data_IF_002564637214
#
_entry.id   IF_002564637214
#
_cell.length_a   1.000
_cell.length_b   1.000
_cell.length_c   1.000
_cell.angle_alpha   90.00
_cell.angle_beta   90.00
_cell.angle_gamma   90.00
#
_symmetry.space_group_name_H-M   'P 1'
#
loop_
_entity.id
_entity.type
_entity.pdbx_description
1 polymer ?
#
# COMPACT_ATOMS: atom_id res chain seq x y z
N UNK A 1 15.27 -0.71 -21.82
CA UNK A 1 14.28 -0.48 -21.43
C UNK A 1 13.04 -0.40 -21.80
N UNK A 2 12.24 -1.08 -21.15
CA UNK A 2 10.61 -1.87 -22.08
C UNK A 2 10.08 -1.13 -21.21
N UNK A 3 9.63 -0.48 -20.18
CA UNK A 3 8.43 0.13 -19.88
C UNK A 3 8.53 1.92 -19.37
N UNK A 4 7.66 2.89 -19.35
CA UNK A 4 7.64 4.11 -19.11
C UNK A 4 7.65 4.83 -20.41
N UNK A 5 8.49 6.49 -19.92
CA UNK A 5 8.48 7.22 -21.16
C UNK A 5 9.56 7.57 -21.68
N UNK A 6 10.51 6.86 -21.20
CA UNK A 6 11.66 6.40 -22.01
C UNK A 6 13.09 7.52 -21.39
N UNK A 7 12.17 8.78 -20.29
CA UNK A 7 12.89 9.55 -19.86
C UNK A 7 14.42 9.77 -19.41
N UNK A 8 14.79 8.99 -19.00
CA UNK A 8 15.81 8.50 -18.25
C UNK A 8 16.90 7.41 -18.98
N UNK A 9 18.19 7.60 -18.95
CA UNK A 9 19.21 6.82 -19.97
C UNK A 9 19.91 6.58 -19.25
N UNK A 10 21.59 5.58 -19.58
CA UNK A 10 23.28 5.53 -19.01
C UNK A 10 23.98 6.80 -19.56
N UNK A 11 24.44 7.51 -18.87
CA UNK A 11 25.65 7.98 -19.28
C UNK A 11 27.04 7.60 -18.78
N UNK A 12 28.48 8.48 -19.43
CA UNK A 12 29.36 7.83 -19.58
C UNK A 12 29.99 8.84 -17.90
N UNK A 13 29.44 9.61 -17.76
CA UNK A 13 29.91 10.60 -16.21
C UNK A 13 29.03 10.80 -14.59
N UNK A 14 27.73 9.85 -15.12
CA UNK A 14 26.43 9.55 -14.03
C UNK A 14 26.20 8.76 -14.46
N UNK A 15 25.49 7.74 -13.36
CA UNK A 15 24.90 6.65 -13.92
C UNK A 15 23.69 6.88 -14.46
N UNK A 16 23.40 7.70 -14.42
CA UNK A 16 21.66 8.14 -15.00
C UNK A 16 21.69 9.34 -15.80
N UNK A 17 21.19 9.44 -17.16
CA UNK A 17 20.92 11.06 -17.26
C UNK A 17 19.95 11.15 -17.78
N UNK A 18 19.54 12.29 -18.05
CA UNK A 18 18.03 12.51 -19.16
C UNK A 18 18.38 12.71 -20.31
N UNK A 19 17.71 12.02 -21.09
CA UNK A 19 18.35 11.64 -21.86
C UNK A 19 16.92 11.48 -23.26
N UNK A 20 15.66 10.87 -23.30
CA UNK A 20 14.69 10.74 -23.90
C UNK A 20 14.93 10.75 -25.34
N UNK A 21 15.12 9.33 -25.89
CA UNK A 21 16.34 9.24 -27.27
C UNK A 21 15.44 8.19 -27.53
N UNK A 22 15.34 7.94 -29.07
CA UNK A 22 14.80 7.43 -29.80
C UNK A 22 15.74 5.70 -30.14
N UNK A 23 14.22 4.78 -29.99
CA UNK A 23 15.57 3.31 -29.66
C UNK A 23 16.70 3.18 -30.93
N UNK A 24 16.38 3.66 -31.91
CA UNK A 24 17.24 3.56 -33.20
C UNK A 24 18.65 4.50 -33.04
N UNK A 25 18.75 5.12 -31.81
CA UNK A 25 19.97 6.31 -31.78
C UNK A 25 20.49 5.62 -30.38
N UNK A 26 20.35 4.89 -29.73
CA UNK A 26 20.73 4.00 -28.55
C UNK A 26 21.93 3.41 -29.29
N UNK A 27 23.32 3.62 -28.92
CA UNK A 27 24.45 2.80 -29.00
C UNK A 27 24.58 1.77 -28.48
N UNK A 28 24.78 0.26 -28.26
CA UNK A 28 24.80 -0.81 -27.92
C UNK A 28 25.93 -1.31 -27.25
N UNK A 29 27.10 -0.03 -26.57
CA UNK A 29 28.39 -0.65 -26.31
C UNK A 29 28.05 -0.88 -24.43
N UNK A 30 27.26 -1.52 -24.28
CA UNK A 30 26.81 -2.00 -23.18
C UNK A 30 26.22 -1.04 -22.13
N UNK A 31 26.46 0.10 -22.23
CA UNK A 31 25.56 1.38 -21.62
C UNK A 31 24.52 2.11 -22.45
N UNK A 32 23.27 1.61 -22.35
CA UNK A 32 22.47 2.57 -23.51
C UNK A 32 22.51 3.78 -23.71
N UNK A 33 23.62 4.86 -24.43
CA UNK A 33 24.19 5.76 -24.17
C UNK A 33 23.20 6.49 -25.57
N UNK A 34 23.02 7.70 -25.26
CA UNK A 34 21.96 8.65 -26.53
C UNK A 34 22.93 9.45 -27.00
N UNK A 35 23.33 9.52 -28.17
CA UNK A 35 24.32 10.47 -29.14
C UNK A 35 23.79 11.74 -28.58
N UNK A 36 24.35 13.03 -28.13
CA UNK A 36 24.48 14.32 -27.77
C UNK A 36 23.41 14.96 -28.74
N UNK A 37 23.55 14.68 -29.86
CA UNK A 37 22.72 15.50 -31.09
C UNK A 37 20.99 15.36 -30.74
N UNK A 38 20.73 13.68 -30.32
CA UNK A 38 19.10 13.24 -30.58
C UNK A 38 18.79 13.69 -28.96
N UNK A 39 19.98 14.13 -28.12
CA UNK A 39 18.96 14.41 -26.48
C UNK A 39 17.42 15.17 -26.75
N UNK A 40 16.77 14.71 -25.91
CA UNK A 40 15.21 14.85 -25.68
C UNK A 40 14.47 15.24 -26.88
N UNK A 41 14.77 14.32 -27.74
CA UNK A 41 14.13 14.77 -29.19
C UNK A 41 12.69 13.27 -29.37
N UNK A 42 12.69 12.21 -28.91
CA UNK A 42 11.49 11.57 -29.16
C UNK A 42 10.23 12.23 -29.08
N UNK A 43 10.11 12.13 -30.28
CA UNK A 43 8.49 12.19 -30.71
C UNK A 43 7.48 11.60 -29.32
N UNK A 44 7.53 10.19 -28.95
CA UNK A 44 6.81 9.46 -27.81
C UNK A 44 7.13 10.16 -26.62
N UNK A 45 8.17 10.17 -26.03
CA UNK A 45 8.19 11.05 -25.12
C UNK A 45 7.28 12.53 -24.85
N UNK A 46 7.77 13.37 -25.69
CA UNK A 46 6.56 14.53 -25.48
C UNK A 46 5.48 14.03 -26.01
N UNK A 47 4.75 13.59 -26.58
CA UNK A 47 3.05 13.03 -26.27
C UNK A 47 2.99 12.23 -25.26
N UNK A 48 3.80 11.57 -24.48
CA UNK A 48 4.12 11.00 -23.23
C UNK A 48 3.49 12.22 -21.87
N UNK A 49 4.34 13.45 -22.27
CA UNK A 49 4.87 14.19 -21.61
C UNK A 49 3.20 15.33 -21.53
N UNK A 50 2.89 15.98 -22.17
CA UNK A 50 1.96 16.66 -22.87
C UNK A 50 0.85 15.85 -22.80
N UNK A 51 0.39 15.26 -23.28
CA UNK A 51 -0.93 14.16 -23.56
C UNK A 51 -1.05 13.53 -22.47
N UNK A 52 0.06 12.61 -22.09
CA UNK A 52 -0.49 12.22 -21.35
C UNK A 52 -0.30 12.01 -19.39
N UNK A 53 0.72 13.33 -19.74
CA UNK A 53 1.13 13.81 -18.24
C UNK A 53 0.20 15.38 -17.74
N UNK A 54 0.15 16.30 -18.62
CA UNK A 54 -0.06 17.60 -18.48
C UNK A 54 -1.40 17.81 -19.10
N UNK A 55 -2.22 17.49 -19.60
CA UNK A 55 -3.49 16.97 -19.81
C UNK A 55 -4.21 16.27 -19.20
N UNK A 56 -3.30 15.44 -18.48
CA UNK A 56 -4.60 14.44 -17.13
C UNK A 56 -4.58 15.36 -15.97
N UNK A 57 -3.43 15.90 -15.60
CA UNK A 57 -2.98 16.55 -14.67
C UNK A 57 -4.01 18.12 -14.61
N UNK A 58 -4.15 18.55 -15.84
CA UNK A 58 -5.43 19.22 -16.03
C UNK A 58 -7.06 19.19 -16.12
N UNK A 59 -7.15 18.11 -16.84
CA UNK A 59 -8.38 17.52 -16.28
C UNK A 59 -8.25 17.45 -15.11
N UNK A 60 -7.10 16.50 -13.91
CA UNK A 60 -8.07 16.22 -12.53
C UNK A 60 -7.91 17.52 -12.04
N UNK A 61 -7.84 18.81 -12.45
CA UNK A 61 -7.71 20.13 -11.76
C UNK A 61 -9.30 20.48 -12.03
N UNK A 62 -10.02 20.40 -13.12
CA UNK A 62 -11.21 20.36 -13.24
C UNK A 62 -12.29 19.39 -12.89
N UNK A 63 -11.46 18.21 -11.58
CA UNK A 63 -12.26 17.30 -11.21
C UNK A 63 -13.04 16.56 -12.16
N UNK A 64 -12.83 16.29 -13.75
CA UNK A 64 -13.72 15.10 -14.34
C UNK A 64 -13.22 13.80 -14.17
N UNK A 65 -13.95 13.34 -13.81
CA UNK A 65 -14.63 11.89 -13.67
C UNK A 65 -13.89 11.15 -14.80
N UNK A 66 -12.93 10.00 -14.36
CA UNK A 66 -11.72 9.21 -15.32
C UNK A 66 -10.48 9.94 -15.88
N UNK A 67 -10.28 11.33 -15.45
CA UNK A 67 -9.19 11.97 -16.12
C UNK A 67 -7.78 11.20 -16.69
N UNK A 68 -7.81 10.07 -15.56
CA UNK A 68 -6.44 9.34 -15.93
C UNK A 68 -7.14 8.44 -17.07
N UNK A 69 -8.16 7.98 -17.11
CA UNK A 69 -8.18 7.00 -18.89
C UNK A 69 -8.17 7.80 -19.86
N UNK A 70 -8.86 9.22 -19.57
CA UNK A 70 -9.56 10.16 -20.97
C UNK A 70 -7.64 10.18 -21.36
N UNK A 71 -6.90 10.90 -20.62
CA UNK A 71 -5.27 10.67 -20.97
C UNK A 71 -4.74 9.26 -21.55
N UNK A 72 -4.74 8.43 -20.94
CA UNK A 72 -4.10 7.36 -21.24
C UNK A 72 -4.94 6.91 -22.88
N UNK A 73 -6.24 6.77 -22.98
CA UNK A 73 -6.68 6.64 -24.07
C UNK A 73 -6.20 7.53 -25.81
N UNK A 74 -6.63 9.17 -25.11
CA UNK A 74 -5.85 9.77 -26.19
C UNK A 74 -4.02 9.73 -26.84
N UNK A 75 -3.31 8.89 -26.05
CA UNK A 75 -2.18 8.71 -26.10
C UNK A 75 -2.35 7.69 -26.96
N UNK A 76 -3.15 6.86 -26.96
CA UNK A 76 -3.11 5.36 -26.98
C UNK A 76 -3.80 5.34 -28.47
N UNK A 77 -4.98 6.46 -28.70
CA UNK A 77 -5.31 6.50 -30.21
C UNK A 77 -4.37 7.56 -30.97
N UNK A 78 -3.87 8.10 -30.39
CA UNK A 78 -2.64 8.54 -31.12
C UNK A 78 -1.51 8.26 -31.87
N UNK A 79 -1.46 6.69 -30.97
CA UNK A 79 -0.29 5.88 -31.16
C UNK A 79 -0.77 4.64 -32.07
N UNK A 80 -1.88 4.37 -32.55
CA UNK A 80 -2.20 3.27 -33.02
C UNK A 80 -1.94 3.53 -34.55
N UNK A 81 -1.78 4.70 -35.41
CA UNK A 81 -1.46 5.01 -36.70
C UNK A 81 -0.23 4.84 -37.25
N UNK A 82 -0.29 3.24 -37.79
CA UNK A 82 1.04 3.11 -37.97
C UNK A 82 1.74 4.13 -38.82
N UNK A 83 1.31 4.84 -40.12
CA UNK A 83 1.98 5.78 -40.60
C UNK A 83 3.15 6.74 -39.89
N UNK A 84 3.06 7.01 -38.36
CA UNK A 84 3.62 7.87 -37.53
C UNK A 84 5.01 7.52 -37.01
N UNK A 85 5.60 8.83 -36.77
CA UNK A 85 6.83 8.19 -36.22
C UNK A 85 6.50 7.46 -34.40
N UNK A 86 5.56 7.70 -33.89
CA UNK A 86 5.11 7.80 -32.91
C UNK A 86 4.28 6.30 -32.43
N UNK A 87 4.46 5.70 -33.82
CA UNK A 87 3.15 4.63 -33.97
C UNK A 87 3.72 3.57 -32.60
N UNK A 88 2.74 2.44 -31.92
CA UNK A 88 3.38 1.18 -31.46
C UNK A 88 3.17 -0.33 -32.24
N UNK A 89 2.48 0.10 -33.59
CA UNK A 89 2.90 -0.88 -34.17
C UNK A 89 3.84 -0.27 -35.29
N UNK A 90 5.29 -0.21 -35.66
CA UNK A 90 6.21 -0.02 -36.69
C UNK A 90 5.84 -1.31 -37.53
N UNK A 91 6.36 -1.02 -38.27
CA UNK A 91 6.92 -1.61 -39.30
C UNK A 91 8.07 -3.10 -39.38
N UNK A 92 7.82 -3.66 -38.48
CA UNK A 92 8.45 -5.03 -38.01
C UNK A 92 7.79 -6.32 -37.76
N UNK A 93 8.60 -6.94 -37.94
CA UNK A 93 8.00 -8.36 -37.64
C UNK A 93 7.18 -8.40 -35.84
N UNK A 94 7.31 -7.48 -35.69
CA UNK A 94 7.00 -7.51 -33.69
C UNK A 94 5.97 -6.58 -33.90
N UNK A 95 6.03 -5.73 -34.92
CA UNK A 95 5.02 -4.72 -34.89
C UNK A 95 3.70 -5.04 -35.60
N UNK A 96 4.14 -5.71 -36.53
CA UNK A 96 2.69 -6.97 -36.92
C UNK A 96 1.92 -7.86 -36.42
N UNK A 97 2.98 -8.28 -35.87
CA UNK A 97 2.38 -9.70 -34.40
C UNK A 97 1.28 -8.85 -33.55
N UNK A 98 1.98 -8.22 -32.81
CA UNK A 98 1.30 -6.86 -32.32
C UNK A 98 -0.07 -6.43 -32.90
N UNK A 99 0.01 -6.07 -34.02
CA UNK A 99 -1.54 -5.37 -34.93
C UNK A 99 -2.11 -6.43 -34.84
N UNK A 100 -1.59 -7.71 -35.15
CA UNK A 100 -2.74 -8.95 -35.58
C UNK A 100 -3.21 -9.47 -34.72
N UNK A 101 -2.59 -9.16 -33.39
CA UNK A 101 -3.26 -9.77 -32.24
C UNK A 101 -3.68 -8.75 -31.83
N UNK A 102 -4.08 -7.53 -31.69
CA UNK A 102 -4.82 -5.98 -31.48
C UNK A 102 -6.07 -6.13 -32.73
N UNK A 103 -5.98 -6.50 -33.68
CA UNK A 103 -7.01 -7.12 -34.84
C UNK A 103 -8.29 -8.16 -34.04
N UNK A 104 -8.02 -9.16 -33.32
CA UNK A 104 -8.66 -9.60 -32.54
C UNK A 104 -9.21 -9.47 -30.98
N UNK A 105 -10.37 -8.17 -31.66
CA UNK A 105 -11.29 -7.27 -30.56
C UNK A 105 -11.50 -8.69 -29.10
N UNK A 106 -11.84 -9.71 -29.42
CA UNK A 106 -11.89 -11.02 -27.77
C UNK A 106 -10.90 -12.05 -28.61
N UNK A 107 -10.13 -12.42 -27.55
CA UNK A 107 -9.94 -13.37 -27.74
C UNK A 107 -9.96 -14.38 -26.36
N UNK A 108 -10.31 -15.68 -26.73
CA UNK A 108 -9.62 -16.61 -25.43
C UNK A 108 -8.87 -17.98 -25.75
N UNK A 109 -8.02 -17.36 -24.43
CA UNK A 109 -6.73 -18.04 -24.89
C UNK A 109 -6.69 -19.82 -24.01
N UNK A 110 -7.01 -20.74 -24.20
CA UNK A 110 -7.33 -22.06 -22.97
C UNK A 110 -6.11 -22.10 -22.37
N UNK A 111 -6.48 -22.36 -20.96
CA UNK A 111 -5.41 -22.42 -20.07
C UNK A 111 -4.83 -23.85 -20.37
N UNK A 112 -3.61 -23.51 -20.78
CA UNK A 112 -2.83 -25.06 -21.32
C UNK A 112 -1.67 -25.50 -20.64
N UNK A 113 -1.10 -24.57 -20.45
CA UNK A 113 0.45 -24.40 -20.00
C UNK A 113 0.49 -23.58 -19.17
N UNK A 114 -0.20 -23.42 -18.39
CA UNK A 114 -0.08 -21.94 -17.75
C UNK A 114 -0.93 -22.71 -15.67
N UNK A 115 -2.00 -23.92 -15.97
CA UNK A 115 -2.47 -24.47 -14.86
C UNK A 115 -1.52 -25.23 -13.96
N UNK A 116 -1.12 -24.88 -13.05
CA UNK A 116 -0.61 -26.29 -12.02
C UNK A 116 1.00 -26.58 -12.62
N UNK A 117 1.26 -25.48 -13.77
CA UNK A 117 2.79 -25.75 -14.82
C UNK A 117 3.66 -25.76 -13.72
N UNK A 118 3.96 -25.83 -11.70
CA UNK A 118 4.56 -25.92 -11.23
C UNK A 118 5.69 -26.68 -11.33
N UNK A 119 7.09 -26.50 -11.24
CA UNK A 119 8.52 -27.43 -11.46
C UNK A 119 8.90 -27.26 -9.80
N UNK A 120 8.77 -28.75 -9.50
CA UNK A 120 9.58 -28.94 -7.81
C UNK A 120 10.84 -29.58 -8.19
N UNK A 121 11.30 -29.76 -9.00
CA UNK A 121 12.37 -30.18 -9.27
C UNK A 121 13.62 -29.06 -8.87
N UNK A 122 13.74 -28.89 -7.26
CA UNK A 122 14.56 -27.92 -7.04
C UNK A 122 16.14 -28.46 -6.80
N UNK A 123 16.53 -29.75 -7.14
CA UNK A 123 17.72 -30.44 -6.76
C UNK A 123 19.09 -29.89 -7.77
N UNK A 124 18.86 -28.76 -8.40
CA UNK A 124 19.88 -27.71 -9.11
C UNK A 124 20.20 -26.70 -8.71
N UNK A 125 19.20 -26.31 -8.27
CA UNK A 125 19.15 -24.52 -7.70
C UNK A 125 18.48 -24.19 -6.37
N UNK A 126 18.52 -25.77 -5.24
CA UNK A 126 17.89 -25.31 -4.13
C UNK A 126 18.53 -23.86 -2.86
N UNK A 127 19.67 -23.64 -3.04
CA UNK A 127 20.33 -22.65 -2.47
C UNK A 127 19.39 -21.25 -2.87
N UNK A 128 19.24 -21.00 -4.19
CA UNK A 128 18.87 -19.71 -4.79
C UNK A 128 16.99 -19.91 -4.48
N UNK A 129 16.71 -21.22 -4.36
CA UNK A 129 15.21 -21.19 -4.20
C UNK A 129 15.21 -21.28 -2.86
N UNK A 130 15.69 -21.26 -2.03
CA UNK A 130 15.56 -21.07 -0.63
C UNK A 130 16.03 -19.63 0.15
N UNK A 131 16.68 -18.47 -0.89
CA UNK A 131 16.99 -17.41 -1.07
C UNK A 131 15.77 -16.49 -1.31
N UNK A 132 14.95 -17.07 -2.48
CA UNK A 132 13.79 -16.33 -3.22
C UNK A 132 12.79 -16.63 -2.47
N UNK A 133 12.50 -17.57 -1.86
CA UNK A 133 11.17 -18.19 -1.25
C UNK A 133 11.47 -17.69 0.06
N UNK A 134 12.55 -17.54 0.93
CA UNK A 134 12.56 -16.16 1.91
C UNK A 134 12.31 -15.19 2.15
N UNK A 135 12.58 -15.04 1.15
CA UNK A 135 13.04 -13.22 0.35
C UNK A 135 11.41 -12.62 -0.29
N UNK A 136 10.84 -13.21 -0.98
CA UNK A 136 9.46 -13.50 -0.91
C UNK A 136 8.41 -13.35 0.04
N UNK A 137 8.84 -14.37 0.74
CA UNK A 137 7.77 -14.80 2.19
C UNK A 137 8.12 -13.29 2.93
N UNK A 138 9.20 -12.77 3.17
CA UNK A 138 9.25 -11.61 3.86
C UNK A 138 8.58 -10.44 3.36
N UNK A 139 8.76 -10.41 2.18
CA UNK A 139 8.46 -8.73 1.42
C UNK A 139 7.09 -9.31 1.50
N UNK A 140 6.09 -10.42 1.38
CA UNK A 140 4.70 -10.45 1.12
C UNK A 140 3.94 -10.16 2.51
N UNK A 141 4.65 -11.03 3.49
CA UNK A 141 3.74 -10.69 5.09
C UNK A 141 3.97 -8.98 5.32
N UNK A 142 5.13 -8.39 5.14
CA UNK A 142 5.28 -7.00 5.01
C UNK A 142 4.56 -6.13 4.47
N UNK A 143 4.08 -6.40 2.57
CA UNK A 143 3.19 -5.99 1.67
C UNK A 143 1.74 -6.05 2.52
N UNK A 144 1.21 -7.34 2.44
CA UNK A 144 0.09 -7.80 3.27
C UNK A 144 -0.19 -6.73 4.36
N UNK A 145 0.59 -6.76 5.43
CA UNK A 145 0.44 -6.34 6.65
C UNK A 145 0.43 -5.17 6.78
N UNK A 146 1.30 -4.23 6.08
CA UNK A 146 0.98 -2.78 5.42
C UNK A 146 0.00 -2.07 4.75
N UNK A 147 -0.38 -2.51 3.65
CA UNK A 147 -1.36 -2.66 3.05
C UNK A 147 -2.99 -3.08 3.39
N UNK A 148 -3.00 -3.66 4.33
CA UNK A 148 -4.22 -4.55 4.93
C UNK A 148 -4.40 -3.82 6.05
N UNK A 149 -3.54 -2.93 6.93
CA UNK A 149 -3.21 -1.95 7.96
C UNK A 149 -4.05 -0.53 7.22
N UNK A 150 -3.36 0.08 6.45
CA UNK A 150 -3.56 1.13 5.71
C UNK A 150 -4.82 1.45 5.13
N UNK A 151 -5.41 0.19 4.51
CA UNK A 151 -6.61 0.03 4.47
C UNK A 151 -7.94 0.12 5.19
N UNK A 152 -7.98 -0.57 6.19
CA UNK A 152 -8.79 -0.34 7.70
C UNK A 152 -8.43 1.06 8.24
N UNK A 153 -7.11 1.41 7.72
CA UNK A 153 -7.16 3.31 8.23
C UNK A 153 -7.96 4.09 7.75
N UNK A 154 -7.87 3.86 6.45
CA UNK A 154 -8.65 4.34 5.07
C UNK A 154 -10.09 4.12 5.27
N UNK A 155 -10.51 3.31 5.63
CA UNK A 155 -11.84 2.38 6.03
C UNK A 155 -12.71 2.93 7.55
N UNK A 156 -11.50 3.64 8.11
CA UNK A 156 -12.12 3.86 10.03
C UNK A 156 -13.05 3.22 10.69
N UNK A 157 -12.20 1.66 10.18
CA UNK A 157 -12.29 0.39 11.05
C UNK A 157 -11.43 -0.13 12.17
N UNK A 158 -10.17 0.48 12.27
CA UNK A 158 -9.17 0.19 13.42
C UNK A 158 -9.50 0.29 14.63
N UNK A 159 -9.32 -0.50 15.54
CA UNK A 159 -9.90 0.15 17.23
C UNK A 159 -8.23 0.74 17.67
N UNK A 160 -8.55 1.74 18.20
CA UNK A 160 -7.76 2.99 18.76
C UNK A 160 -7.30 1.68 19.97
N UNK A 161 -7.50 0.78 20.65
CA UNK A 161 -7.04 0.45 22.09
C UNK A 161 -5.78 -0.64 21.17
N UNK A 162 -6.09 -1.30 20.70
CA UNK A 162 -5.52 -2.73 20.21
C UNK A 162 -5.05 -2.67 18.82
N UNK A 163 -4.66 -1.29 18.17
CA UNK A 163 -4.52 -1.32 17.01
C UNK A 163 -4.77 -2.14 16.18
N UNK A 164 -6.21 -3.28 15.90
CA UNK A 164 -6.39 -4.07 15.39
C UNK A 164 -7.70 -4.00 14.67
N UNK A 165 -8.19 -4.76 13.92
CA UNK A 165 -9.63 -4.10 12.98
C UNK A 165 -10.27 -6.18 13.35
N UNK A 166 -11.68 -5.93 13.10
CA UNK A 166 -12.52 -6.96 13.24
C UNK A 166 -11.94 -7.57 11.89
N UNK A 167 -11.91 -8.68 12.54
CA UNK A 167 -11.71 -10.26 11.62
C UNK A 167 -10.07 -9.92 10.68
N UNK A 168 -9.14 -9.30 11.70
CA UNK A 168 -7.93 -9.01 10.83
C UNK A 168 -7.02 -10.76 10.65
N UNK A 169 -7.07 -11.52 11.43
CA UNK A 169 -6.94 -12.87 11.35
C UNK A 169 -7.47 -13.75 10.01
N UNK A 170 -8.82 -13.60 9.65
CA UNK A 170 -9.53 -13.97 8.49
C UNK A 170 -9.11 -13.42 7.40
N UNK A 171 -8.92 -12.03 7.29
CA UNK A 171 -7.88 -10.85 6.02
C UNK A 171 -6.91 -11.35 5.75
N UNK A 172 -6.48 -11.73 6.73
CA UNK A 172 -4.60 -12.10 6.78
C UNK A 172 -5.15 -13.93 6.11
N UNK A 173 -5.64 -14.79 6.36
CA UNK A 173 -5.89 -16.01 5.62
C UNK A 173 -6.65 -16.02 4.58
N UNK A 174 -7.59 -15.05 4.24
CA UNK A 174 -7.97 -15.50 2.74
C UNK A 174 -6.89 -14.32 2.10
N UNK A 175 -6.12 -13.65 2.20
CA UNK A 175 -4.62 -13.32 1.33
C UNK A 175 -4.34 -14.37 1.23
N UNK A 176 -3.47 -14.87 1.78
CA UNK A 176 -2.94 -15.81 2.00
C UNK A 176 -3.33 -16.98 1.15
N UNK A 177 -4.65 -17.90 1.06
CA UNK A 177 -5.67 -18.46 -0.01
C UNK A 177 -5.36 -18.02 -1.30
N UNK A 178 -5.80 -16.39 -1.38
CA UNK A 178 -5.64 -16.20 -2.38
C UNK A 178 -3.76 -15.77 -3.62
N UNK A 179 -3.59 -15.75 -2.65
CA UNK A 179 -1.48 -15.97 -3.02
C UNK A 179 -1.60 -17.49 -3.54
N UNK A 180 -2.02 -18.27 -2.60
CA UNK A 180 -1.75 -19.63 -3.18
C UNK A 180 -2.28 -20.10 -4.21
N UNK A 181 -3.67 -19.93 -4.53
CA UNK A 181 -4.71 -19.99 -5.68
C UNK A 181 -4.12 -19.12 -6.64
N UNK A 182 -3.44 -18.12 -6.53
CA UNK A 182 -3.31 -17.25 -7.88
C UNK A 182 -1.78 -17.82 -8.37
N UNK A 183 -0.48 -18.89 -7.75
CA UNK A 183 0.28 -19.10 -7.99
C UNK A 183 -0.10 -20.75 -8.79
N UNK A 184 -0.74 -21.06 -8.18
CA UNK A 184 -1.50 -22.68 -8.89
C UNK A 184 -2.06 -21.76 -10.72
N UNK A 185 -2.60 -20.74 -11.09
CA UNK A 185 -2.69 -20.15 -12.03
C UNK A 185 -1.68 -19.55 -13.00
N UNK A 186 -0.13 -19.05 -12.22
CA UNK A 186 0.89 -18.94 -12.75
C UNK A 186 0.71 -17.26 -12.89
N UNK A 187 0.03 -16.77 -11.80
CA UNK A 187 -0.41 -15.47 -11.79
C UNK A 187 1.23 -15.08 -10.48
N UNK A 188 1.13 -13.23 -10.45
CA UNK A 188 2.29 -12.75 -9.42
C UNK A 188 1.37 -12.65 -8.21
N UNK A 189 1.71 -12.41 -7.31
CA UNK A 189 0.71 -12.53 -5.58
C UNK A 189 -0.28 -11.51 -6.07
N UNK A 190 -1.30 -12.40 -5.20
CA UNK A 190 -2.62 -11.60 -5.15
C UNK A 190 -2.56 -10.83 -4.02
N UNK A 191 -2.70 -9.46 -3.88
CA UNK A 191 -3.16 -9.16 -2.09
C UNK A 191 -3.82 -7.65 -2.34
N UNK A 192 -3.91 -7.00 -1.24
CA UNK A 192 -4.55 -5.71 -0.74
C UNK A 192 -4.26 -4.33 -1.63
N UNK A 193 -4.69 -4.26 -2.29
CA UNK A 193 -3.83 -2.72 -3.71
C UNK A 193 -3.93 -1.51 -2.57
N UNK A 194 -3.13 -0.58 -2.20
CA UNK A 194 -3.27 0.44 -1.48
C UNK A 194 -4.02 1.47 -2.68
N UNK A 195 -3.87 1.14 -3.65
CA UNK A 195 -4.69 2.27 -4.31
C UNK A 195 -6.23 2.08 -4.21
N UNK A 196 -6.59 1.08 -3.74
CA UNK A 196 -8.45 0.65 -2.96
C UNK A 196 -8.57 1.83 -1.85
N UNK A 197 -7.95 2.86 -1.10
CA UNK A 197 -8.14 3.40 -0.71
C UNK A 197 -8.67 4.95 -0.73
N UNK A 198 -8.40 4.84 -2.36
CA UNK A 198 -8.93 5.84 -2.89
C UNK A 198 -10.70 5.98 -2.92
N UNK A 199 -10.58 4.56 -3.48
CA UNK A 199 -12.42 3.94 -3.67
C UNK A 199 -13.21 4.05 -2.29
N UNK A 200 -12.07 3.61 -1.49
CA UNK A 200 -12.74 4.01 0.27
C UNK A 200 -12.73 4.92 0.77
N UNK A 201 -12.17 5.98 0.29
CA UNK A 201 -12.49 7.61 1.12
C UNK A 201 -13.64 7.98 -0.11
N UNK A 202 -13.71 7.43 -1.00
CA UNK A 202 -14.90 7.57 -1.91
C UNK A 202 -16.41 6.99 -1.58
N UNK A 203 -16.47 6.03 -0.44
CA UNK A 203 -17.82 5.66 0.26
C UNK A 203 -17.55 3.98 -0.23
N UNK A 204 -16.11 3.59 -1.02
CA UNK A 204 -16.88 2.32 -1.23
C UNK A 204 -16.26 1.45 -0.32
N UNK A 205 -16.96 1.27 0.82
CA UNK A 205 -16.68 0.48 2.16
C UNK A 205 -17.13 -0.61 2.20
N UNK A 206 -17.91 -1.31 1.32
CA UNK A 206 -18.44 -2.60 1.42
C UNK A 206 -17.55 -3.63 0.08
N UNK A 207 -17.72 -4.71 0.96
CA UNK A 207 -17.07 -5.87 -0.05
C UNK A 207 -17.66 -6.14 -1.62
N UNK A 208 -18.69 -5.95 -2.04
CA UNK A 208 -19.62 -5.62 -3.27
C UNK A 208 -18.89 -4.68 -4.21
N UNK A 209 -18.10 -3.53 -3.76
CA UNK A 209 -17.33 -2.69 -4.68
C UNK A 209 -15.92 -3.45 -5.21
N UNK A 210 -15.54 -4.53 -4.31
CA UNK A 210 -14.47 -5.53 -4.53
C UNK A 210 -15.12 -6.03 -5.74
N UNK A 211 -15.77 -7.23 -5.14
CA UNK A 211 -16.66 -8.06 -6.28
C UNK A 211 -16.94 -7.71 -7.57
N UNK A 212 -17.40 -6.42 -7.78
CA UNK A 212 -17.84 -6.03 -8.86
C UNK A 212 -16.82 -5.10 -9.78
N UNK A 213 -15.24 -4.79 -8.83
CA UNK A 213 -14.10 -4.85 -9.58
C UNK A 213 -14.07 -5.92 -10.29
N UNK A 214 -13.63 -7.00 -9.19
CA UNK A 214 -13.05 -8.44 -9.85
C UNK A 214 -13.83 -9.30 -10.92
N UNK A 215 -15.28 -8.79 -11.03
CA UNK A 215 -16.33 -8.93 -12.12
C UNK A 215 -15.67 -8.46 -13.66
N UNK A 216 -15.47 -7.04 -13.05
CA UNK A 216 -14.97 -5.98 -14.34
C UNK A 216 -13.46 -6.34 -14.98
N UNK A 217 -12.68 -6.47 -13.99
CA UNK A 217 -11.73 -7.44 -14.34
C UNK A 217 -11.08 -8.78 -14.69
N UNK A 218 -12.56 -9.72 -14.68
CA UNK A 218 -12.43 -11.01 -15.46
C UNK A 218 -13.27 -10.73 -16.51
N UNK A 219 -13.86 -9.97 -16.72
CA UNK A 219 -14.34 -9.65 -18.67
C UNK A 219 -13.53 -8.66 -18.82
N UNK A 220 -12.24 -7.73 -18.54
CA UNK A 220 -11.43 -7.37 -19.03
C UNK A 220 -10.35 -7.99 -20.04
N UNK A 221 -10.24 -9.53 -18.94
CA UNK A 221 -9.45 -10.91 -19.81
C UNK A 221 -9.39 -10.85 -21.03
N UNK A 222 -10.91 -11.16 -21.97
CA UNK A 222 -11.99 -11.40 -22.97
C UNK A 222 -10.93 -10.07 -23.76
N UNK A 223 -11.44 -8.77 -23.57
CA UNK A 223 -10.29 -7.41 -24.11
C UNK A 223 -8.88 -7.58 -23.85
N UNK A 224 -8.09 -8.50 -23.69
CA UNK A 224 -6.77 -8.27 -23.39
C UNK A 224 -5.62 -8.00 -24.97
N UNK A 225 -6.46 -8.13 -25.84
CA UNK A 225 -6.01 -7.75 -26.73
C UNK A 225 -5.67 -6.21 -27.08
N UNK A 226 -6.74 -5.76 -26.73
CA UNK A 226 -7.37 -4.09 -26.66
C UNK A 226 -6.04 -3.59 -25.64
N UNK A 227 -6.15 -4.04 -24.59
CA UNK A 227 -4.93 -3.81 -23.33
C UNK A 227 -3.88 -3.86 -23.52
N UNK A 228 -3.31 -4.84 -24.55
CA UNK A 228 -2.11 -5.20 -24.60
C UNK A 228 -1.57 -3.79 -25.76
N UNK A 229 -2.55 -3.30 -26.25
CA UNK A 229 -2.29 -2.17 -27.33
C UNK A 229 -1.80 -0.94 -26.62
N UNK A 230 -1.94 -0.83 -25.58
CA UNK A 230 -1.61 0.40 -24.74
C UNK A 230 0.06 0.62 -24.68
N UNK A 231 0.52 1.64 -25.31
CA UNK A 231 1.69 1.98 -25.44
C UNK A 231 2.26 2.10 -24.16
N UNK A 232 3.69 1.59 -23.65
CA UNK A 232 4.21 2.00 -22.25
C UNK A 232 4.64 4.14 -22.25
N UNK A 233 4.68 4.65 -23.19
CA UNK A 233 4.48 5.86 -22.98
C UNK A 233 3.59 6.54 -22.93
N UNK A 234 2.11 5.99 -22.83
CA UNK A 234 0.68 6.30 -22.01
C UNK A 234 0.41 6.30 -20.51
N UNK A 235 1.04 4.94 -20.57
CA UNK A 235 0.86 4.78 -18.42
C UNK A 235 2.20 5.13 -17.89
N UNK A 236 3.24 5.10 -18.79
CA UNK A 236 4.42 6.46 -17.90
C UNK A 236 4.11 7.41 -16.91
N UNK A 237 3.32 8.16 -17.93
CA UNK A 237 2.97 9.63 -16.81
C UNK A 237 2.08 9.50 -15.94
N UNK A 238 1.11 8.48 -15.76
CA UNK A 238 0.20 8.26 -15.57
C UNK A 238 1.18 7.50 -14.06
N UNK A 239 1.59 6.86 -14.19
CA UNK A 239 2.65 6.27 -12.88
C UNK A 239 2.89 7.07 -12.34
N UNK A 240 3.46 8.35 -12.83
CA UNK A 240 4.74 9.38 -11.93
C UNK A 240 2.85 9.97 -11.01
N UNK A 241 2.04 10.47 -11.92
CA UNK A 241 0.65 11.04 -11.20
C UNK A 241 0.23 10.59 -10.10
N UNK A 242 -0.02 9.20 -10.43
CA UNK A 242 -0.47 8.24 -8.97
C UNK A 242 0.91 8.02 -7.98
N UNK A 243 2.16 8.04 -8.40
CA UNK A 243 2.98 7.49 -7.28
C UNK A 243 2.70 9.24 -6.91
N UNK A 244 2.54 10.18 -7.37
CA UNK A 244 2.39 11.81 -6.59
C UNK A 244 1.15 11.90 -5.55
N UNK A 245 -0.12 10.74 -6.17
CA UNK A 245 -1.24 11.03 -5.22
C UNK A 245 -0.69 9.70 -3.98
N UNK A 246 0.11 8.81 -4.09
CA UNK A 246 0.45 8.04 -3.02
C UNK A 246 1.25 9.14 -2.10
N UNK A 247 2.05 9.74 -2.54
CA UNK A 247 3.02 10.67 -1.64
C UNK A 247 2.00 11.21 -0.56
N UNK A 248 0.86 11.45 -1.05
CA UNK A 248 0.12 12.22 0.48
C UNK A 248 0.18 11.17 1.37
N UNK A 249 0.22 10.02 1.66
CA UNK A 249 0.28 9.28 2.66
C UNK A 249 1.34 9.68 3.75
N UNK A 250 2.37 10.02 2.99
CA UNK A 250 3.88 10.23 3.53
C UNK A 250 3.55 11.55 4.43
N UNK A 251 2.49 12.68 4.46
CA UNK A 251 1.77 13.64 5.11
C UNK A 251 1.34 13.13 6.95
N UNK A 252 0.81 11.73 6.23
CA UNK A 252 0.24 11.11 7.90
C UNK A 252 1.24 10.49 9.06
N UNK A 253 2.52 10.53 8.44
CA UNK A 253 3.30 9.73 9.22
C UNK A 253 3.68 11.21 10.51
N UNK A 254 3.77 10.25 11.51
CA UNK A 254 4.88 11.27 12.32
C UNK A 254 5.93 11.84 12.88
N UNK A 255 6.11 12.94 12.05
CA UNK A 255 7.47 13.99 12.17
C UNK A 255 7.62 14.69 13.06
N UNK A 256 7.13 14.99 14.60
CA UNK A 256 7.07 15.35 14.95
C UNK A 256 8.10 14.20 16.65
N UNK A 257 8.19 13.46 16.26
CA UNK A 257 8.50 12.05 17.35
C UNK A 257 9.72 11.78 16.19
N UNK A 258 11.04 12.50 16.41
CA UNK A 258 11.82 11.95 15.54
C UNK A 258 12.91 10.04 15.61
N UNK A 259 12.11 9.25 16.46
CA UNK A 259 12.14 7.73 16.73
C UNK A 259 11.06 7.32 15.96
N UNK A 260 10.31 8.06 15.01
CA UNK A 260 9.16 7.32 13.77
C UNK A 260 9.61 8.12 12.64
N UNK A 261 9.83 9.62 12.85
CA UNK A 261 10.49 9.90 11.31
C UNK A 261 11.48 9.62 11.16
N UNK A 262 13.11 9.45 11.38
CA UNK A 262 13.87 9.22 11.49
C UNK A 262 13.64 7.51 10.27
N UNK A 263 13.14 6.69 11.12
CA UNK A 263 13.00 4.83 10.20
C UNK A 263 12.03 5.15 9.09
N UNK A 264 11.00 6.26 9.19
CA UNK A 264 10.04 6.44 8.05
C UNK A 264 11.13 7.02 6.56
N UNK A 265 11.68 8.15 6.57
CA UNK A 265 12.12 9.33 5.74
C UNK A 265 13.52 7.86 5.02
N UNK A 266 14.10 6.98 6.39
CA UNK A 266 15.24 5.81 5.58
C UNK A 266 14.63 5.04 4.92
N UNK A 267 13.03 4.48 5.27
CA UNK A 267 12.51 3.47 4.64
C UNK A 267 12.27 4.09 3.03
N UNK A 268 11.87 5.65 2.83
CA UNK A 268 11.23 5.87 1.80
C UNK A 268 12.66 6.02 1.06
N UNK A 269 13.52 6.54 1.75
CA UNK A 269 15.12 7.06 0.27
C UNK A 269 15.83 5.83 0.56
N UNK A 270 15.83 4.87 0.91
CA UNK A 270 16.83 3.87 0.64
C UNK A 270 16.06 3.03 -0.46
N UNK A 271 14.60 2.79 -0.65
CA UNK A 271 13.75 1.94 -1.73
C UNK A 271 14.28 2.08 -2.86
N UNK A 272 14.29 3.53 -3.55
CA UNK A 272 14.60 3.72 -4.71
C UNK A 272 16.01 4.08 -5.08
N UNK A 273 17.03 3.88 -3.87
CA UNK A 273 18.18 4.03 -4.29
C UNK A 273 19.06 2.45 -4.61
N UNK A 274 18.38 1.37 -3.35
CA UNK A 274 18.81 -0.03 -3.85
C UNK A 274 17.68 -0.85 -4.44
N UNK A 275 16.89 -0.25 -5.47
CA UNK A 275 16.01 -0.62 -6.50
C UNK A 275 15.14 -1.87 -5.55
N UNK A 276 14.95 -2.03 -4.59
CA UNK A 276 14.52 -3.06 -4.08
C UNK A 276 13.52 -2.15 -2.37
N UNK A 277 12.24 -2.68 -2.71
CA UNK A 277 11.14 -2.40 -1.68
C UNK A 277 11.87 -2.90 -0.39
N UNK A 278 11.96 -4.58 -0.30
CA UNK A 278 13.02 -5.16 1.08
C UNK A 278 14.29 -4.38 1.33
N UNK A 279 14.75 -4.29 0.56
CA UNK A 279 15.84 -3.58 1.17
C UNK A 279 15.60 -2.62 2.16
N UNK A 280 14.67 -1.52 1.43
CA UNK A 280 14.24 -0.51 1.96
C UNK A 280 13.21 -0.54 3.29
N UNK A 281 12.90 -1.45 3.49
CA UNK A 281 12.19 -1.91 4.62
C UNK A 281 12.65 -2.74 5.58
N UNK A 282 13.38 -3.38 5.43
CA UNK A 282 14.92 -3.66 6.43
C UNK A 282 15.33 -2.83 6.78
N UNK A 283 15.84 -1.58 6.10
CA UNK A 283 16.83 -0.61 7.14
C UNK A 283 15.30 0.63 7.66
N UNK A 284 14.67 1.02 7.43
CA UNK A 284 13.56 1.20 8.18
C UNK A 284 13.26 0.57 9.44
N UNK A 285 12.63 -0.93 9.53
CA UNK A 285 12.60 -1.98 10.61
C UNK A 285 13.37 -1.69 11.81
N UNK A 286 14.62 -2.26 10.67
CA UNK A 286 16.07 -2.26 12.18
C UNK A 286 16.23 -0.91 12.67
N UNK A 287 16.68 0.47 11.55
CA UNK A 287 16.69 1.58 12.25
C UNK A 287 15.75 1.94 13.24
N UNK A 288 14.52 1.37 12.99
CA UNK A 288 13.47 1.58 14.52
C UNK A 288 13.76 1.14 15.66
N UNK A 289 13.57 -0.02 15.41
CA UNK A 289 13.97 -1.27 16.53
C UNK A 289 15.49 -0.37 17.58
N UNK A 290 16.66 -0.06 16.25
CA UNK A 290 17.73 0.08 17.00
C UNK A 290 17.83 1.82 17.95
N UNK A 291 16.74 2.78 17.19
CA UNK A 291 16.56 4.06 18.35
C UNK A 291 16.01 3.79 19.08
N UNK A 292 14.80 3.50 18.74
CA UNK A 292 13.69 2.98 20.27
C UNK A 292 14.17 2.23 21.26
N UNK A 293 15.03 1.47 20.66
CA UNK A 293 15.57 0.35 21.91
C UNK A 293 16.73 0.97 22.54
N UNK A 294 17.59 1.75 22.24
CA UNK A 294 18.29 2.52 22.57
C UNK A 294 17.75 3.51 23.56
N UNK A 295 16.60 3.94 23.33
CA UNK A 295 16.15 5.08 23.92
C UNK A 295 15.72 4.35 25.32
N UNK A 296 15.21 3.55 25.12
CA UNK A 296 13.96 2.30 26.12
C UNK A 296 15.50 2.21 26.85
N UNK A 297 16.65 1.54 26.72
CA UNK A 297 17.76 0.98 27.27
C UNK A 297 18.07 2.26 28.68
N UNK A 298 17.94 3.76 27.69
CA UNK A 298 18.62 4.64 28.32
C UNK A 298 17.75 5.37 29.73
N UNK A 299 16.78 5.08 29.14
CA UNK A 299 15.33 5.40 30.24
C UNK A 299 15.35 4.15 31.15
N UNK A 300 15.58 3.09 31.26
CA UNK A 300 15.61 2.25 32.33
C UNK A 300 16.98 2.44 33.02
N UNK A 301 17.99 2.35 32.42
CA UNK A 301 19.41 2.32 33.07
C UNK A 301 19.33 3.75 33.69
N UNK A 302 18.44 5.46 33.13
CA UNK A 302 18.52 6.16 34.32
C UNK A 302 17.47 6.32 34.93
N UNK A 303 17.08 5.35 35.31
CA UNK A 303 15.36 4.94 36.30
C UNK A 303 14.64 6.66 35.89
N UNK A 304 14.67 6.29 34.70
CA UNK A 304 13.30 7.99 34.41
C UNK A 304 14.11 9.04 34.41
N UNK A 305 14.86 9.52 34.69
CA UNK A 305 15.54 10.70 35.16
C UNK A 305 15.86 11.84 33.56
N UNK A 306 16.23 10.44 32.28
CA UNK A 306 16.39 10.91 31.01
C UNK A 306 15.38 10.54 30.39
N UNK A 307 14.60 11.38 29.81
CA UNK A 307 13.50 11.23 28.65
C UNK A 307 13.62 12.13 27.75
N UNK A 308 13.65 11.49 26.45
CA UNK A 308 13.81 12.37 25.05
C UNK A 308 11.92 13.11 25.01
N UNK A 309 12.50 14.73 25.12
CA UNK A 309 11.67 15.60 25.03
C UNK A 309 10.01 15.54 24.57
N UNK A 310 9.99 14.79 23.08
CA UNK A 310 8.99 14.78 22.42
C UNK A 310 8.50 13.35 22.93
N UNK A 311 8.46 12.34 23.71
CA UNK A 311 7.82 11.32 23.75
C UNK A 311 6.58 11.25 23.71
N UNK A 312 5.91 12.01 24.35
CA UNK A 312 4.66 12.03 24.04
C UNK A 312 3.80 12.15 22.72
N UNK A 313 4.44 12.41 22.20
CA UNK A 313 3.85 12.25 20.74
C UNK A 313 4.33 10.63 19.66
N UNK A 314 5.08 9.53 20.60
CA UNK A 314 4.92 8.75 20.17
C UNK A 314 3.97 8.03 19.52
N UNK A 315 3.77 7.19 18.53
CA UNK A 315 2.74 6.38 18.13
C UNK A 315 2.69 5.38 19.00
N UNK A 316 1.18 4.95 20.03
CA UNK A 316 1.05 4.41 20.75
C UNK A 316 1.09 2.65 20.06
N UNK A 317 1.82 1.82 20.12
CA UNK A 317 2.30 0.34 20.32
C UNK A 317 2.18 -0.66 21.56
N UNK A 318 1.39 -1.71 21.81
CA UNK A 318 1.68 -2.77 23.06
C UNK A 318 2.20 -4.07 22.13
N UNK A 319 3.44 -4.52 23.07
CA UNK A 319 3.71 -5.66 22.51
C UNK A 319 2.55 -6.98 22.97
N UNK A 320 1.82 -6.47 23.86
CA UNK A 320 0.46 -7.24 24.14
C UNK A 320 -0.40 -7.48 23.44
N UNK A 321 -0.90 -8.83 23.07
CA UNK A 321 -1.86 -8.71 21.94
C UNK A 321 -3.07 -9.19 23.09
N UNK A 322 -4.28 -9.03 23.57
CA UNK A 322 -5.60 -8.85 23.75
C UNK A 322 -6.04 -10.15 23.05
N UNK A 323 -5.99 -11.41 24.06
CA UNK A 323 -6.03 -12.47 23.15
C UNK A 323 -4.96 -13.98 23.47
N UNK A 324 -3.87 -13.42 23.83
CA UNK A 324 -2.57 -14.09 23.47
C UNK A 324 -2.17 -14.78 21.93
N UNK A 325 -0.50 -15.01 22.02
CA UNK A 325 -0.07 -15.35 20.70
C UNK A 325 -0.98 -15.97 19.46
N UNK A 326 -2.05 -17.15 20.05
CA UNK A 326 -2.67 -17.87 19.06
C UNK A 326 -4.06 -17.56 18.87
N UNK A 327 -4.57 -17.35 17.48
CA UNK A 327 -5.94 -17.19 17.44
C UNK A 327 -7.59 -18.01 17.92
N UNK A 328 -7.59 -17.35 19.09
CA UNK A 328 -8.86 -17.85 19.67
C UNK A 328 -9.38 -19.39 19.29
N UNK A 329 -9.87 -19.24 17.97
CA UNK A 329 -10.36 -20.69 17.64
C UNK A 329 -8.96 -21.90 17.51
N UNK A 330 -7.78 -21.20 17.10
CA UNK A 330 -6.69 -22.61 17.32
C UNK A 330 -6.50 -23.00 18.98
N UNK A 331 -6.54 -22.17 19.83
CA UNK A 331 -6.43 -22.06 21.13
C UNK A 331 -7.92 -22.72 22.11
N UNK A 332 -8.87 -22.82 21.01
CA UNK A 332 -10.26 -23.53 21.40
C UNK A 332 -10.07 -24.72 21.12
N UNK A 333 -9.49 -24.76 19.70
CA UNK A 333 -9.17 -26.15 19.17
C UNK A 333 -8.39 -27.01 19.66
N UNK A 334 -7.08 -26.36 20.62
CA UNK A 334 -6.56 -27.31 21.03
C UNK A 334 -6.61 -27.52 22.41
N UNK A 335 -7.69 -26.70 22.75
CA UNK A 335 -8.14 -26.80 24.71
C UNK A 335 -9.58 -27.94 24.48
N UNK A 336 -9.88 -28.31 22.74
CA UNK A 336 -10.78 -29.72 22.72
C UNK A 336 -11.92 -29.07 22.84
N UNK A 337 -11.92 -27.68 22.87
CA UNK A 337 -14.11 -26.85 22.55
C UNK A 337 -14.35 -27.49 21.31
N UNK A 338 -15.48 -27.91 21.44
CA UNK A 338 -16.60 -27.90 20.28
C UNK A 338 -17.33 -26.59 19.31
N UNK A 339 -16.87 -24.99 20.42
CA UNK A 339 -17.17 -24.07 19.91
C UNK A 339 -15.84 -23.38 19.08
N UNK A 340 -15.09 -23.70 18.97
CA UNK A 340 -13.97 -22.95 18.39
C UNK A 340 -14.09 -22.19 17.28
N UNK A 341 -15.44 -22.39 16.24
CA UNK A 341 -16.03 -21.70 15.72
C UNK A 341 -16.54 -20.14 15.60
N UNK A 342 -16.69 -20.09 17.21
CA UNK A 342 -17.35 -18.95 17.33
C UNK A 342 -16.64 -17.92 17.32
N UNK A 343 -17.24 -16.63 16.73
CA UNK A 343 -16.11 -15.40 17.06
C UNK A 343 -16.68 -15.06 18.31
N UNK A 344 -15.40 -14.37 19.06
CA UNK A 344 -15.30 -14.08 20.49
C UNK A 344 -16.56 -12.31 20.47
N UNK A 345 -17.00 -12.63 21.45
CA UNK A 345 -17.78 -11.52 21.83
C UNK A 345 -17.29 -10.84 22.75
N UNK A 346 -16.69 -9.44 22.60
CA UNK A 346 -15.87 -9.00 23.62
C UNK A 346 -16.51 -8.64 24.56
N UNK A 347 -16.03 -9.45 25.62
CA UNK A 347 -16.99 -9.23 27.15
C UNK A 347 -16.66 -7.99 27.65
N UNK A 348 -16.84 -6.50 27.35
CA UNK A 348 -16.88 -5.53 28.53
C UNK A 348 -16.62 -6.07 29.90
N UNK A 349 -15.31 -5.99 29.89
CA UNK A 349 -15.01 -6.12 31.13
C UNK A 349 -15.41 -4.56 32.24
N UNK A 350 -16.42 -4.59 32.09
CA UNK A 350 -17.11 -2.95 33.10
C UNK A 350 -18.00 -3.12 33.65
N UNK A 351 -18.40 -4.38 34.61
CA UNK A 351 -19.34 -4.64 35.43
C UNK A 351 -18.83 -5.73 36.69
N UNK A 352 -17.79 -6.04 36.95
CA UNK A 352 -17.34 -6.57 37.95
C UNK A 352 -16.37 -5.38 39.11
N UNK A 353 -16.30 -4.59 39.60
CA UNK A 353 -16.02 -3.71 40.18
C UNK A 353 -16.96 -3.38 41.31
N UNK A 354 -17.94 -3.25 41.52
CA UNK A 354 -19.12 -2.90 42.45
C UNK A 354 -19.63 -3.91 43.23
N UNK A 355 -18.84 -4.73 43.75
CA UNK A 355 -20.04 -5.51 44.76
C UNK A 355 -18.74 -5.74 45.92
N UNK A 356 -18.54 -5.50 46.84
CA UNK A 356 -17.84 -5.60 48.24
C UNK A 356 -17.20 -4.41 49.04
N UNK A 357 -18.71 -4.09 49.59
CA UNK A 357 -18.52 -3.26 50.80
C UNK A 357 -19.52 -3.54 52.27
N UNK A 358 -19.78 -4.60 52.53
CA UNK A 358 -19.30 -4.58 53.70
C UNK A 358 -20.97 -3.79 54.43
N UNK A 359 -22.16 -4.55 54.98
CA UNK A 359 -23.36 -4.13 55.61
C UNK A 359 -22.31 -4.25 56.99
N UNK A 360 -22.93 -3.08 57.60
CA UNK A 360 -23.11 -3.19 59.60
C UNK A 360 -24.05 -1.96 59.73
N UNK A 361 -24.74 -2.35 60.09
CA UNK A 361 -26.71 -1.78 60.80
C UNK A 361 -26.42 -0.50 61.73
N UNK A 362 -26.94 0.56 61.74
CA UNK A 362 -28.05 0.66 63.10
C UNK A 362 -28.43 2.24 62.59
N UNK A 363 -29.82 2.16 62.87
CA UNK A 363 -30.85 3.04 63.47
C UNK A 363 -30.46 5.38 63.65
N UNK A 364 -31.05 5.45 62.87
CA UNK A 364 -31.73 6.90 64.11
C UNK A 364 -31.29 8.19 63.48
N UNK A 365 -32.25 8.47 63.31
CA UNK A 365 -32.64 10.29 63.98
C UNK A 365 -32.25 11.28 63.04
N UNK A 366 -33.17 12.55 62.19
CA UNK A 366 -33.27 13.56 62.95
C UNK A 366 -32.31 14.91 61.92
N UNK A 367 -33.18 15.66 60.97
CA UNK A 367 -33.33 16.66 60.69
C UNK A 367 -32.59 18.25 61.29
N UNK A 368 -32.35 19.14 60.37
CA UNK A 368 -32.12 20.71 60.67
C UNK A 368 -31.19 21.21 59.74
N UNK A 369 -31.54 22.18 59.07
CA UNK A 369 -30.68 23.61 58.68
C UNK A 369 -29.30 23.67 57.97
N UNK A 370 -29.56 24.58 56.69
CA UNK A 370 -28.30 25.17 56.17
C UNK A 370 -27.55 26.18 57.08
N UNK A 371 -27.14 27.29 56.08
CA UNK A 371 -26.20 26.89 55.09
C UNK A 371 -24.83 28.34 55.64
N UNK A 372 -23.86 27.79 54.97
CA UNK A 372 -22.75 28.44 55.21
C UNK A 372 -21.43 28.66 54.28
N UNK A 373 -20.71 29.37 53.41
CA UNK A 373 -19.64 29.57 53.16
C UNK A 373 -18.38 29.05 52.61
N UNK A 374 -17.63 28.78 51.69
CA UNK A 374 -16.52 28.93 51.54
C UNK A 374 -15.69 28.61 50.53
N UNK A 375 -14.95 29.18 49.65
CA UNK A 375 -14.33 29.46 48.60
C UNK A 375 -13.67 27.97 47.59
N UNK A 376 -13.35 28.84 46.43
CA UNK A 376 -12.60 29.03 45.56
C UNK A 376 -12.37 27.85 44.68
N UNK A 377 -12.30 27.95 43.68
CA UNK A 377 -11.53 27.23 42.01
C UNK A 377 -11.88 26.38 41.50
N UNK A 378 -12.35 25.93 40.74
CA UNK A 378 -12.87 25.02 39.72
C UNK A 378 -12.33 25.74 37.89
N UNK A 379 -11.55 25.32 37.57
CA UNK A 379 -11.32 25.04 36.31
C UNK A 379 -12.06 25.19 34.84
N UNK A 380 -11.74 26.02 34.20
CA UNK A 380 -12.55 26.56 32.67
C UNK A 380 -12.74 25.18 31.58
N UNK A 381 -13.94 24.38 31.74
CA UNK A 381 -13.90 23.18 30.80
C UNK A 381 -13.83 24.19 29.57
N UNK A 382 -13.21 24.05 28.92
CA UNK A 382 -13.66 24.63 27.24
C UNK A 382 -14.02 23.38 26.40
N UNK A 383 -15.50 23.82 26.21
CA UNK A 383 -15.87 22.50 25.49
C UNK A 383 -15.80 22.75 24.17
N UNK A 384 -15.22 22.29 23.18
CA UNK A 384 -14.98 21.72 21.60
C UNK A 384 -16.57 21.56 21.25
N UNK A 385 -17.27 22.56 20.56
CA UNK A 385 -18.05 22.17 19.57
C UNK A 385 -17.45 21.97 18.81
N UNK A 386 -18.09 21.29 17.66
CA UNK A 386 -18.32 20.43 15.89
C UNK A 386 -18.47 21.58 15.32
N UNK A 387 -17.34 22.10 14.37
CA UNK A 387 -17.70 22.88 13.68
C UNK A 387 -17.69 21.78 12.11
N UNK A 388 -18.29 21.56 11.13
CA UNK A 388 -18.37 21.07 9.99
C UNK A 388 -17.79 22.13 9.01
N UNK A 389 -16.76 21.81 8.57
CA UNK A 389 -16.61 22.63 7.35
C UNK A 389 -16.30 21.56 5.86
N UNK A 390 -17.51 21.93 5.13
CA UNK A 390 -17.35 22.11 3.82
C UNK A 390 -15.83 22.38 3.14
N UNK A 391 -15.47 22.10 2.36
CA UNK A 391 -15.20 22.27 0.68
C UNK A 391 -14.32 21.22 -0.02
#
# INVERSE_FOLDING_TARGET
YSAGIGLITGASSTPLEIAGCSQQYLTENDVLMCDPSYKMRSPTMWIGIFCGGFLTVFLMMFRVKGAIIAGILLVSIISWPRGTDVTYFPHTELGDSNFDFFKNVVTFRPIKNILAAQEWDVSSHGGQFGLALITFLYVDILDCTGTLYAMARFAGVMDEKTQDFEGSATAYLVDAVGISIGSLFGTSPVTAFIESGAGISEGGKTGIAAMVTGICFFISVFFAPIFASIPPWATGCTLVIIGSLMAKAAADINWRYMGDAIPAFLTIAIMPFTYSIAYGLIAGIMSYILINTTVWLVEKASGGKIVPMDKQFKEPWTWKMDGGLFPPWLVRAASGKKDFWKPHEMVDHASSEHESVTEVPSSGVAKGLGPEEGSSASSSKVRRRSVQHEL
#
